data_IF_303514719129
#
_entry.id   IF_303514719129
#
_cell.length_a   1.000
_cell.length_b   1.000
_cell.length_c   1.000
_cell.angle_alpha   90.00
_cell.angle_beta   90.00
_cell.angle_gamma   90.00
#
_symmetry.space_group_name_H-M   'P 1'
#
loop_
_entity.id
_entity.type
_entity.pdbx_description
1 polymer ?
#
# COMPACT_ATOMS: atom_id res chain seq x y z
N UNK A 1 -6.98 9.29 -9.47
CA UNK A 1 -7.73 8.43 -8.57
C UNK A 1 -8.15 6.91 -7.58
N UNK A 2 -7.04 7.08 -6.26
CA UNK A 2 -7.07 5.61 -5.88
C UNK A 2 -7.99 4.92 -6.04
N UNK A 3 -8.07 3.50 -6.47
CA UNK A 3 -10.08 2.48 -6.60
C UNK A 3 -9.14 1.94 -5.16
N UNK A 4 -8.06 1.73 -4.26
CA UNK A 4 -8.03 1.01 -3.50
C UNK A 4 -8.08 1.88 -1.79
N UNK A 5 -7.16 3.08 -1.94
CA UNK A 5 -7.36 3.55 -0.70
C UNK A 5 -8.32 4.76 -0.49
N UNK A 6 -8.91 5.27 0.19
CA UNK A 6 -9.60 6.06 0.58
C UNK A 6 -8.80 7.48 0.95
N UNK A 7 -9.26 8.56 0.30
CA UNK A 7 -8.63 10.05 1.18
C UNK A 7 -8.42 10.31 2.49
N UNK A 8 -9.43 10.12 3.01
CA UNK A 8 -10.04 10.39 4.37
C UNK A 8 -9.50 9.92 5.56
N UNK A 9 -9.13 8.64 5.35
CA UNK A 9 -8.27 8.28 6.74
C UNK A 9 -6.84 8.82 6.51
N UNK A 10 -6.24 8.49 5.26
CA UNK A 10 -5.23 8.95 5.35
C UNK A 10 -5.15 10.22 5.11
N UNK A 11 -5.80 11.55 5.01
CA UNK A 11 -5.90 12.93 5.81
C UNK A 11 -5.82 12.73 7.33
N UNK A 12 -6.78 11.84 7.93
CA UNK A 12 -7.00 11.81 9.53
C UNK A 12 -5.79 11.22 10.17
N UNK A 13 -4.32 10.55 9.17
CA UNK A 13 -3.18 10.26 9.93
C UNK A 13 -2.26 11.34 9.67
N UNK A 14 -2.79 12.36 8.55
CA UNK A 14 -1.80 13.15 8.72
C UNK A 14 -2.08 14.34 9.82
N UNK A 15 -3.45 14.49 10.28
CA UNK A 15 -3.64 15.48 11.22
C UNK A 15 -3.32 14.91 12.54
N UNK A 16 -3.63 13.73 12.64
CA UNK A 16 -3.02 13.20 13.96
C UNK A 16 -1.65 13.10 13.97
N UNK A 17 -0.69 13.21 13.06
CA UNK A 17 0.40 13.45 13.36
C UNK A 17 1.01 14.87 13.31
N UNK A 18 0.17 15.63 13.82
CA UNK A 18 0.23 17.02 13.99
C UNK A 18 0.39 18.08 12.69
N UNK A 19 -0.15 17.59 11.73
CA UNK A 19 -0.49 18.46 10.46
C UNK A 19 -1.75 19.70 10.62
N UNK A 20 -1.11 20.96 10.99
CA UNK A 20 -2.37 21.67 11.22
C UNK A 20 -3.51 22.10 9.98
N UNK A 21 -2.52 21.80 8.61
CA UNK A 21 -3.49 22.21 7.62
C UNK A 21 -2.89 20.75 6.49
N UNK A 22 -3.80 20.40 5.72
CA UNK A 22 -3.35 18.98 4.46
C UNK A 22 -3.96 19.61 3.38
N UNK A 23 -2.98 20.07 2.11
CA UNK A 23 -3.42 20.36 1.32
C UNK A 23 -4.27 19.15 0.54
N UNK A 24 -5.14 19.29 -0.33
CA UNK A 24 -5.85 18.23 -0.93
C UNK A 24 -4.73 17.26 -1.69
N UNK A 25 -4.00 17.78 -3.01
CA UNK A 25 -3.21 17.33 -3.78
C UNK A 25 -2.00 16.39 -3.17
N UNK A 26 -1.42 16.78 -1.84
CA UNK A 26 -0.70 16.41 -0.61
C UNK A 26 -0.91 14.60 -0.38
N UNK A 27 -2.48 14.64 0.06
CA UNK A 27 -3.00 13.86 0.57
C UNK A 27 -3.38 12.50 -0.68
N UNK A 28 -3.73 13.45 -2.29
CA UNK A 28 -3.98 12.40 -3.31
C UNK A 28 -2.33 11.65 -3.82
N UNK A 29 -1.26 12.57 -3.78
CA UNK A 29 0.17 11.63 -3.82
C UNK A 29 0.62 11.00 -2.86
N UNK A 30 0.34 10.84 -1.59
CA UNK A 30 0.27 9.88 -1.11
C UNK A 30 -0.39 8.45 -1.21
N UNK A 31 -1.60 8.77 -1.00
CA UNK A 31 -2.78 8.00 -1.72
C UNK A 31 -2.55 6.88 -2.80
N UNK A 32 -1.87 7.86 -3.80
CA UNK A 32 -1.50 7.22 -5.20
C UNK A 32 -0.03 6.74 -5.08
N UNK A 33 0.58 6.86 -4.19
CA UNK A 33 2.23 6.55 -3.93
C UNK A 33 1.87 5.07 -3.22
N UNK A 34 1.18 4.74 -2.36
CA UNK A 34 0.40 3.85 -1.32
C UNK A 34 -0.05 2.56 -2.27
N UNK A 35 -1.09 3.12 -2.92
CA UNK A 35 -2.27 2.47 -4.19
C UNK A 35 -1.07 1.88 -5.16
N UNK A 36 0.31 2.62 -5.14
CA UNK A 36 1.39 1.53 -6.35
C UNK A 36 2.10 0.87 -5.75
N UNK A 37 2.34 1.01 -4.95
CA UNK A 37 3.45 0.28 -3.73
C UNK A 37 2.36 -1.43 -3.17
N UNK A 38 1.24 -1.13 -2.87
CA UNK A 38 0.37 -2.06 -3.15
C UNK A 38 0.51 -3.01 -3.98
N UNK A 39 0.09 -2.45 -5.27
CA UNK A 39 0.00 -3.25 -6.30
C UNK A 39 0.97 -3.95 -6.42
N UNK A 40 2.50 -3.32 -6.69
CA UNK A 40 3.62 -4.31 -6.30
C UNK A 40 3.94 -4.53 -5.72
N UNK A 41 4.14 -5.05 -4.46
CA UNK A 41 4.12 -5.75 -3.56
C UNK A 41 3.30 -6.87 -3.70
N UNK A 42 2.09 -6.77 -4.03
CA UNK A 42 1.37 -7.48 -4.59
C UNK A 42 1.34 -8.99 -5.33
N UNK A 43 1.77 -8.11 -6.85
CA UNK A 43 2.58 -8.57 -8.12
C UNK A 43 3.52 -9.49 -7.40
N UNK A 44 4.44 -9.01 -6.68
CA UNK A 44 6.18 -9.81 -5.78
C UNK A 44 5.42 -10.77 -4.79
N UNK A 45 4.93 -10.82 -4.53
CA UNK A 45 3.97 -11.76 -3.39
C UNK A 45 3.10 -12.99 -4.02
N UNK A 46 2.63 -12.45 -5.35
CA UNK A 46 2.21 -13.60 -6.23
C UNK A 46 3.28 -14.66 -6.93
N UNK A 47 3.97 -14.04 -7.11
CA UNK A 47 5.27 -14.92 -7.80
C UNK A 47 5.88 -15.40 -6.66
N UNK A 48 6.10 -14.80 -5.38
CA UNK A 48 6.84 -15.95 -4.28
C UNK A 48 5.65 -17.35 -4.44
N UNK A 49 4.16 -16.96 -4.27
CA UNK A 49 3.25 -18.00 -3.72
C UNK A 49 2.98 -19.01 -5.06
N UNK A 50 3.47 -18.56 -6.33
CA UNK A 50 3.32 -19.22 -7.81
C UNK A 50 4.73 -20.70 -7.24
N UNK A 51 5.81 -19.63 -7.05
CA UNK A 51 7.35 -20.13 -7.08
C UNK A 51 6.85 -21.61 -5.94
N UNK A 52 6.22 -21.37 -4.91
CA UNK A 52 6.03 -22.19 -3.94
C UNK A 52 5.21 -23.07 -4.26
N UNK A 53 4.32 -23.07 -5.89
CA UNK A 53 3.03 -24.05 -5.82
C UNK A 53 1.92 -23.86 -5.23
N UNK A 54 2.02 -22.82 -4.38
CA UNK A 54 0.43 -22.36 -4.07
C UNK A 54 -0.41 -21.73 -4.42
N UNK A 55 -1.80 -21.55 -4.05
CA UNK A 55 -2.64 -20.40 -4.71
C UNK A 55 -2.89 -19.32 -4.03
N UNK A 56 -2.80 -19.39 -2.56
CA UNK A 56 -3.18 -18.60 -1.83
C UNK A 56 -1.76 -18.08 -1.44
N UNK A 57 -1.71 -16.49 -1.41
CA UNK A 57 -0.79 -15.95 -0.61
C UNK A 57 -0.95 -15.48 0.66
N UNK A 58 0.13 -15.77 1.09
CA UNK A 58 -0.39 -15.80 2.96
C UNK A 58 0.63 -14.33 3.57
N UNK A 59 0.44 -14.68 4.78
CA UNK A 59 1.50 -13.71 5.43
C UNK A 59 2.89 -13.52 5.22
N UNK A 60 3.98 -14.68 5.28
CA UNK A 60 4.81 -14.79 4.58
C UNK A 60 5.72 -14.49 3.18
N UNK A 61 4.81 -14.65 2.36
CA UNK A 61 4.79 -14.47 1.07
C UNK A 61 4.57 -12.52 0.80
N UNK A 62 4.22 -12.02 2.01
CA UNK A 62 3.63 -10.56 1.96
C UNK A 62 5.58 -9.88 2.70
N UNK A 63 5.26 -10.34 3.81
CA UNK A 63 6.78 -10.01 4.29
C UNK A 63 7.64 -9.90 4.01
N UNK A 64 8.02 -11.07 3.30
CA UNK A 64 9.02 -11.74 1.81
C UNK A 64 9.46 -10.63 1.02
N UNK A 65 7.59 -9.98 0.20
CA UNK A 65 7.67 -9.43 -0.72
C UNK A 65 8.07 -7.65 -0.15
N UNK A 66 7.57 -7.29 0.82
CA UNK A 66 7.79 -6.25 1.90
C UNK A 66 9.38 -6.09 2.11
N UNK A 67 10.15 -7.39 2.84
CA UNK A 67 11.60 -7.13 2.82
C UNK A 67 12.55 -6.41 1.37
N UNK A 68 12.14 -7.43 0.33
CA UNK A 68 12.87 -7.07 -1.11
C UNK A 68 11.78 -5.71 -1.91
N UNK A 69 11.56 -5.17 -1.36
CA UNK A 69 10.32 -4.22 -1.87
C UNK A 69 11.35 -3.10 -2.52
#
# INVERSE_FOLDING_TARGET
MAEYISWSPIRRLMKHNGAVIVARDAVNELVDWMSTSAVTITKSALVLTKHGKRKKITRDDILLAIKYF
#
